data_IF_010763419731
#
_entry.id   IF_010763419731
#
_cell.length_a   1.000
_cell.length_b   1.000
_cell.length_c   1.000
_cell.angle_alpha   90.00
_cell.angle_beta   90.00
_cell.angle_gamma   90.00
#
_symmetry.space_group_name_H-M   'P 1'
#
loop_
_entity.id
_entity.type
_entity.pdbx_description
1 polymer ?
#
# COMPACT_ATOMS: atom_id res chain seq x y z
N UNK A 1 -1.65 15.30 -11.46
CA UNK A 1 -2.02 14.66 -12.40
C UNK A 1 -3.27 14.00 -12.67
N UNK A 2 -2.99 12.38 -12.18
CA UNK A 2 -4.46 12.12 -11.48
C UNK A 2 -5.33 13.14 -10.49
N UNK A 3 -4.65 13.91 -9.60
CA UNK A 3 -5.27 14.61 -8.47
C UNK A 3 -6.37 15.96 -9.22
N UNK A 4 -6.20 15.54 -10.83
CA UNK A 4 -7.31 17.00 -11.69
C UNK A 4 -6.19 17.83 -12.01
N UNK A 5 -5.11 17.72 -11.49
CA UNK A 5 -4.38 19.25 -11.64
C UNK A 5 -3.97 19.88 -13.33
N UNK A 6 -5.07 21.18 -13.55
CA UNK A 6 -4.94 21.69 -14.98
C UNK A 6 -3.75 21.95 -15.75
N UNK A 7 -2.66 22.21 -14.56
CA UNK A 7 -1.35 22.77 -14.80
C UNK A 7 0.24 22.16 -14.45
N UNK A 8 0.94 21.25 -14.86
CA UNK A 8 2.24 20.84 -14.36
C UNK A 8 3.57 21.90 -14.29
N UNK A 9 4.29 21.92 -13.29
CA UNK A 9 5.53 22.82 -13.37
C UNK A 9 6.36 21.86 -13.94
N UNK A 10 7.41 22.04 -15.23
CA UNK A 10 8.03 21.46 -15.10
C UNK A 10 9.47 22.41 -15.84
N UNK A 11 10.64 22.07 -14.99
CA UNK A 11 11.76 23.08 -15.26
C UNK A 11 11.38 24.36 -15.04
N UNK A 12 10.45 25.13 -14.60
CA UNK A 12 10.52 26.28 -13.67
C UNK A 12 8.79 26.54 -14.37
N UNK A 13 8.59 26.45 -15.18
CA UNK A 13 7.51 26.89 -16.77
C UNK A 13 6.45 25.75 -16.03
N UNK A 14 5.20 26.54 -15.88
CA UNK A 14 4.00 26.13 -16.47
C UNK A 14 3.25 25.57 -17.39
N UNK A 15 3.10 23.97 -18.12
CA UNK A 15 2.74 23.45 -18.68
C UNK A 15 1.39 23.13 -18.79
N UNK A 16 0.05 23.14 -19.17
CA UNK A 16 -1.28 23.04 -19.37
C UNK A 16 -1.46 21.58 -19.44
N UNK A 17 -1.75 20.71 -18.98
CA UNK A 17 -2.48 19.43 -19.30
C UNK A 17 -3.39 19.53 -20.40
N UNK A 18 -3.68 19.21 -22.12
CA UNK A 18 -4.36 19.39 -22.54
C UNK A 18 -4.98 17.70 -22.71
N UNK A 19 -4.14 16.65 -22.35
CA UNK A 19 -4.68 15.21 -22.81
C UNK A 19 -5.86 14.68 -21.97
N UNK A 20 -6.74 13.94 -22.35
CA UNK A 20 -8.05 13.33 -21.58
C UNK A 20 -7.41 12.18 -20.63
N UNK A 21 -7.61 12.74 -19.40
CA UNK A 21 -6.84 10.96 -18.09
C UNK A 21 -8.03 10.57 -18.21
N UNK A 22 -7.43 9.63 -17.75
CA UNK A 22 -8.59 8.26 -17.39
C UNK A 22 -7.73 7.48 -16.72
N UNK A 23 -8.38 7.08 -15.53
CA UNK A 23 -7.88 6.12 -14.34
C UNK A 23 -8.06 4.39 -14.65
N UNK A 24 -7.15 3.64 -15.23
CA UNK A 24 -7.71 2.30 -15.45
C UNK A 24 -7.21 1.39 -13.75
N UNK A 25 -8.21 0.98 -13.31
CA UNK A 25 -7.67 -0.13 -11.93
C UNK A 25 -7.65 -0.93 -12.31
N UNK A 26 -6.36 -1.82 -10.95
CA UNK A 26 -6.33 -2.93 -11.71
C UNK A 26 -5.62 -4.16 -12.25
N UNK A 27 -4.83 -2.54 -12.95
CA UNK A 27 -3.43 -3.30 -13.85
C UNK A 27 -2.29 -3.34 -13.43
N UNK A 28 -2.23 -2.68 -12.20
CA UNK A 28 -0.68 -2.68 -11.43
C UNK A 28 -0.21 -4.30 -10.94
N UNK A 29 -0.78 -5.32 -10.84
CA UNK A 29 -0.31 -6.37 -10.28
C UNK A 29 0.37 -6.78 -9.25
N UNK A 30 -0.68 -5.49 -8.05
CA UNK A 30 -0.11 -5.67 -7.02
C UNK A 30 -1.71 -6.21 -6.38
N UNK A 31 -1.06 -6.97 -4.99
CA UNK A 31 -2.56 -7.11 -4.36
C UNK A 31 -3.00 -6.07 -3.41
N UNK A 32 -4.87 -6.24 -3.58
CA UNK A 32 -5.81 -5.13 -2.89
C UNK A 32 -5.35 -5.82 -1.74
N UNK A 33 -5.85 -5.21 -0.43
CA UNK A 33 -5.94 -5.35 0.96
C UNK A 33 -6.71 -6.93 0.91
N UNK A 34 -7.99 -6.72 0.29
CA UNK A 34 -8.85 -8.46 -0.19
C UNK A 34 -7.96 -9.22 -0.23
N UNK A 35 -7.35 -9.35 -1.75
CA UNK A 35 -6.18 -10.35 -1.97
C UNK A 35 -5.36 -10.70 -0.85
N UNK A 36 -4.29 -9.69 -0.17
CA UNK A 36 -3.54 -9.59 0.72
C UNK A 36 -4.18 -10.83 1.83
N UNK A 37 -5.21 -10.59 2.47
CA UNK A 37 -5.54 -11.12 3.73
C UNK A 37 -6.35 -12.91 3.42
N UNK A 38 -6.72 -12.72 2.23
CA UNK A 38 -7.02 -14.21 1.63
C UNK A 38 -5.39 -14.67 1.15
N UNK A 39 -4.36 -14.23 0.67
CA UNK A 39 -3.33 -14.69 0.71
C UNK A 39 -2.89 -15.21 2.06
N UNK A 40 -3.20 -14.57 3.34
CA UNK A 40 -2.23 -14.65 4.56
C UNK A 40 -3.13 -15.83 5.21
N UNK A 41 -4.62 -15.82 4.76
CA UNK A 41 -5.84 -16.83 5.16
C UNK A 41 -5.35 -18.19 4.55
N UNK A 42 -4.91 -18.36 3.73
CA UNK A 42 -4.24 -19.69 2.79
C UNK A 42 -2.93 -19.81 2.84
N UNK A 43 -2.15 -19.00 3.92
CA UNK A 43 -0.69 -19.29 4.28
C UNK A 43 -0.57 -20.74 5.50
N UNK A 44 0.32 -21.45 5.13
CA UNK A 44 0.51 -22.10 6.63
C UNK A 44 1.03 -21.54 7.63
N UNK A 45 1.21 -19.98 8.04
CA UNK A 45 1.70 -19.78 9.23
C UNK A 45 0.96 -20.39 10.41
N UNK A 46 1.66 -19.70 11.79
CA UNK A 46 1.25 -20.46 12.58
C UNK A 46 0.21 -18.63 12.74
N UNK A 47 -0.76 -18.87 13.62
CA UNK A 47 -1.03 -18.06 14.61
C UNK A 47 -0.31 -16.79 15.69
N UNK A 48 -0.67 -15.27 15.48
CA UNK A 48 0.52 -14.87 16.36
C UNK A 48 1.56 -14.46 15.64
N UNK A 49 2.15 -15.25 14.22
CA UNK A 49 3.38 -15.07 13.25
C UNK A 49 3.36 -13.32 13.40
N UNK A 50 4.22 -13.02 13.54
CA UNK A 50 4.99 -11.22 13.42
C UNK A 50 5.09 -11.68 11.52
N UNK A 51 4.18 -9.99 11.73
CA UNK A 51 4.26 -9.64 10.13
C UNK A 51 4.54 -8.17 10.67
N UNK A 52 5.75 -8.26 9.10
CA UNK A 52 5.65 -6.56 9.01
C UNK A 52 5.80 -5.87 7.79
N UNK A 53 4.93 -5.19 7.71
CA UNK A 53 4.35 -4.38 6.34
C UNK A 53 5.49 -3.47 5.80
N UNK A 54 5.68 -3.23 4.78
CA UNK A 54 6.76 -2.52 3.29
C UNK A 54 5.91 -2.19 2.24
N UNK A 55 7.00 -1.19 2.07
CA UNK A 55 6.79 -1.13 0.45
C UNK A 55 5.17 -0.48 0.04
N UNK A 56 4.85 0.81 0.43
CA UNK A 56 3.34 1.54 0.57
C UNK A 56 3.58 2.70 1.18
N UNK A 57 2.24 3.68 0.41
CA UNK A 57 2.40 4.95 1.49
C UNK A 57 2.14 4.81 3.27
N UNK A 58 2.68 5.05 4.29
CA UNK A 58 2.27 5.62 5.51
C UNK A 58 1.11 4.96 5.73
N UNK A 59 0.02 6.07 5.27
CA UNK A 59 -0.92 6.20 5.71
C UNK A 59 -1.90 4.75 5.17
N UNK A 60 -1.37 3.95 4.06
CA UNK A 60 -1.92 3.03 3.72
C UNK A 60 -1.41 1.78 4.32
N UNK A 61 -0.16 1.80 4.44
CA UNK A 61 0.18 0.88 5.29
C UNK A 61 -0.39 0.43 6.82
N UNK A 62 -0.81 1.73 7.39
CA UNK A 62 -1.42 1.94 8.75
C UNK A 62 -2.41 1.34 8.85
N UNK A 63 -3.18 1.84 7.82
CA UNK A 63 -4.80 1.74 7.30
C UNK A 63 -4.88 -0.58 7.03
N UNK A 64 -3.67 -1.29 6.32
CA UNK A 64 -3.96 -1.84 5.96
C UNK A 64 -3.15 -3.23 7.54
N UNK A 65 -2.52 -2.41 8.32
CA UNK A 65 -1.87 -3.06 9.65
C UNK A 65 -3.32 -3.31 10.90
N UNK A 66 -4.35 -2.08 10.81
CA UNK A 66 -5.30 -1.60 11.51
C UNK A 66 -6.35 -3.27 10.90
N UNK A 67 -6.35 -3.42 9.29
CA UNK A 67 -7.41 -4.27 8.57
C UNK A 67 -7.09 -5.66 9.33
N UNK A 68 -5.92 -6.18 8.77
CA UNK A 68 -5.01 -7.23 9.07
C UNK A 68 -5.14 -7.93 10.82
N UNK A 69 -5.06 -6.97 11.48
CA UNK A 69 -5.72 -6.79 12.94
C UNK A 69 -6.45 -7.29 13.51
N UNK A 70 -7.75 -6.79 12.98
CA UNK A 70 -9.31 -6.93 12.98
C UNK A 70 -9.72 -8.23 12.61
N UNK A 71 -8.88 -8.66 11.38
CA UNK A 71 -9.34 -9.81 10.44
C UNK A 71 -8.78 -10.90 10.54
N UNK A 72 -7.71 -11.08 11.04
CA UNK A 72 -6.71 -12.11 11.37
C UNK A 72 -6.31 -12.09 13.01
N UNK A 73 -5.33 -13.61 13.00
CA UNK A 73 -4.78 -13.60 14.04
C UNK A 73 -3.32 -13.27 13.92
N UNK A 74 -3.08 -12.85 13.54
CA UNK A 74 -0.96 -12.82 12.82
C UNK A 74 -0.87 -11.24 14.26
N UNK A 75 0.18 -10.95 14.18
CA UNK A 75 0.40 -10.11 15.23
C UNK A 75 1.25 -8.74 13.72
N UNK A 76 0.73 -7.83 13.05
CA UNK A 76 0.71 -6.87 12.13
C UNK A 76 1.71 -5.90 12.82
N UNK A 77 2.84 -5.38 12.15
CA UNK A 77 3.41 -4.01 12.33
C UNK A 77 4.07 -3.64 11.47
N UNK A 78 4.05 -2.19 11.24
CA UNK A 78 4.58 -1.22 10.50
C UNK A 78 5.81 -1.36 10.33
N UNK A 79 7.16 -1.55 9.18
CA UNK A 79 8.29 -1.62 9.34
C UNK A 79 9.01 -0.14 8.93
N UNK A 80 9.34 0.59 10.55
CA UNK A 80 10.06 2.03 10.42
C UNK A 80 11.63 1.58 9.36
N UNK A 81 11.81 2.88 9.02
CA UNK A 81 12.97 3.19 8.06
C UNK A 81 14.37 3.20 8.73
N UNK A 82 15.49 2.08 8.96
CA UNK A 82 16.30 1.69 9.71
C UNK A 82 15.65 0.68 10.78
N UNK A 83 14.71 0.34 10.82
CA UNK A 83 14.63 -0.57 11.99
C UNK A 83 14.98 -1.70 11.70
N UNK A 84 15.64 -2.20 12.53
CA UNK A 84 16.49 -3.94 12.90
C UNK A 84 15.40 -4.54 14.03
N UNK A 85 14.82 -6.14 12.47
CA UNK A 85 14.37 -6.56 13.65
C UNK A 85 15.26 -7.75 13.99
N UNK A 86 14.79 -8.24 15.57
CA UNK A 86 16.05 -9.32 15.81
C UNK A 86 14.68 -10.45 16.00
N UNK A 87 15.11 -11.86 15.39
CA UNK A 87 14.30 -12.85 15.82
C UNK A 87 15.01 -13.92 16.35
#
# INVERSE_FOLDING_TARGET
MVDGAERIKIHGDWIPVKARLEVLSGLSGHGDFAEIEQWLAQSDLAPETPINLIHGDPEALEALRDHLRQNTRFEVDVAGYQSILRL
#
